data_IF_496283339254
#
_entry.id   IF_496283339254
#
_cell.length_a   1.000
_cell.length_b   1.000
_cell.length_c   1.000
_cell.angle_alpha   90.00
_cell.angle_beta   90.00
_cell.angle_gamma   90.00
#
_symmetry.space_group_name_H-M   'P 1'
#
loop_
_entity.id
_entity.type
_entity.pdbx_description
1 polymer ?
#
# COMPACT_ATOMS: atom_id res chain seq x y z
N UNK A 1 29.44 -28.76 10.85
CA UNK A 1 30.13 -28.38 10.18
C UNK A 1 29.80 -26.65 10.08
N UNK A 2 29.21 -25.89 10.09
CA UNK A 2 28.64 -24.60 10.02
C UNK A 2 28.98 -23.74 11.45
N UNK A 3 27.84 -24.45 12.58
CA UNK A 3 28.04 -24.16 14.19
C UNK A 3 29.39 -23.98 14.86
N UNK A 4 30.22 -24.63 14.85
CA UNK A 4 31.12 -24.79 15.63
C UNK A 4 32.25 -23.18 15.26
N UNK A 5 31.57 -23.02 14.30
CA UNK A 5 32.26 -20.79 13.56
C UNK A 5 31.44 -20.00 13.89
N UNK A 6 30.38 -20.26 14.67
CA UNK A 6 29.37 -19.41 14.91
C UNK A 6 29.73 -19.45 16.68
N UNK A 7 30.37 -18.15 17.19
CA UNK A 7 30.47 -17.51 18.75
C UNK A 7 29.21 -17.49 19.10
N UNK A 8 28.86 -18.30 20.36
CA UNK A 8 27.55 -18.34 21.09
C UNK A 8 27.45 -16.97 21.76
N UNK A 9 28.22 -16.37 22.06
CA UNK A 9 29.02 -14.72 23.04
C UNK A 9 28.27 -13.64 22.16
N UNK A 10 28.34 -14.18 21.10
CA UNK A 10 28.01 -12.97 19.39
C UNK A 10 26.49 -13.42 19.51
N UNK A 11 26.15 -14.13 19.61
CA UNK A 11 24.40 -14.62 19.62
C UNK A 11 23.41 -13.93 20.26
N UNK A 12 24.28 -14.17 21.45
CA UNK A 12 23.84 -13.66 22.67
C UNK A 12 23.29 -12.72 23.13
N UNK A 13 24.44 -11.51 22.94
CA UNK A 13 24.72 -10.37 22.74
C UNK A 13 23.85 -9.80 21.95
N UNK A 14 22.97 -10.32 20.80
CA UNK A 14 22.03 -9.05 20.09
C UNK A 14 21.17 -8.71 21.20
N UNK A 15 20.75 -7.53 20.89
CA UNK A 15 19.70 -6.71 21.39
C UNK A 15 18.27 -7.36 21.34
N UNK A 16 18.02 -8.11 20.24
CA UNK A 16 16.94 -8.66 20.31
C UNK A 16 16.66 -10.19 21.12
N UNK A 17 18.17 -10.46 21.29
CA UNK A 17 17.87 -12.02 22.25
C UNK A 17 18.22 -11.27 23.58
N UNK A 18 19.33 -10.39 23.81
CA UNK A 18 19.08 -9.82 25.00
C UNK A 18 17.77 -9.52 25.95
N UNK A 19 16.79 -9.17 24.94
CA UNK A 19 15.42 -8.04 25.65
C UNK A 19 14.09 -9.39 26.00
N UNK A 20 14.90 -11.11 25.15
CA UNK A 20 13.60 -11.79 25.60
C UNK A 20 14.25 -12.74 26.58
N UNK A 21 15.38 -13.00 26.89
CA UNK A 21 16.30 -13.92 27.72
C UNK A 21 16.42 -13.21 28.97
N UNK A 22 16.19 -11.70 29.36
CA UNK A 22 16.21 -10.74 30.72
C UNK A 22 14.97 -11.29 31.22
N UNK A 23 15.26 -10.88 32.67
CA UNK A 23 14.20 -10.76 33.55
C UNK A 23 12.52 -10.05 32.95
N UNK A 24 11.72 -11.24 33.17
CA UNK A 24 10.66 -10.88 32.32
C UNK A 24 10.24 -10.83 31.24
N UNK A 25 11.40 -11.17 30.07
CA UNK A 25 10.84 -11.95 28.85
C UNK A 25 10.38 -13.29 29.02
N UNK A 26 9.63 -13.56 27.65
CA UNK A 26 9.34 -15.27 27.71
C UNK A 26 9.71 -15.67 26.77
N UNK A 27 11.40 -15.72 27.05
CA UNK A 27 12.48 -16.64 26.35
C UNK A 27 12.25 -16.74 24.80
N UNK A 28 13.13 -17.26 24.25
CA UNK A 28 13.57 -17.89 23.07
C UNK A 28 13.33 -19.38 22.90
N UNK A 29 13.20 -19.15 22.03
CA UNK A 29 12.82 -21.12 21.83
C UNK A 29 14.44 -21.10 20.71
N UNK A 30 14.93 -23.09 20.56
CA UNK A 30 15.79 -22.92 19.69
C UNK A 30 15.85 -22.76 18.35
N UNK A 31 14.76 -22.92 17.85
CA UNK A 31 14.28 -22.26 16.27
C UNK A 31 14.87 -21.36 15.83
N UNK A 32 14.35 -20.50 16.82
CA UNK A 32 14.31 -19.06 16.82
C UNK A 32 15.52 -18.27 16.81
N UNK A 33 16.28 -19.12 18.11
CA UNK A 33 17.80 -18.92 17.70
C UNK A 33 18.51 -19.64 17.20
N UNK A 34 18.46 -20.73 16.04
CA UNK A 34 19.11 -21.16 15.22
C UNK A 34 18.88 -20.69 13.91
N UNK A 35 17.90 -19.30 13.81
CA UNK A 35 17.56 -18.61 12.49
C UNK A 35 18.96 -17.87 11.87
N UNK A 36 19.40 -17.22 13.07
CA UNK A 36 20.40 -16.66 12.24
C UNK A 36 22.06 -17.50 11.99
N UNK A 37 21.99 -18.72 12.29
CA UNK A 37 22.79 -19.54 11.64
C UNK A 37 22.56 -19.81 9.99
N UNK A 38 21.10 -20.09 9.99
CA UNK A 38 20.56 -20.54 8.93
C UNK A 38 20.56 -19.99 7.66
N UNK A 39 20.47 -18.75 7.91
CA UNK A 39 20.18 -17.19 7.70
C UNK A 39 21.95 -16.87 7.00
N UNK A 40 23.31 -16.99 7.93
CA UNK A 40 24.39 -16.53 7.73
C UNK A 40 24.94 -18.04 6.84
N UNK A 41 24.53 -19.10 6.94
CA UNK A 41 25.05 -19.66 6.20
C UNK A 41 24.52 -19.40 4.49
N UNK A 42 23.13 -19.58 4.80
CA UNK A 42 22.60 -18.90 2.95
C UNK A 42 23.52 -18.00 2.03
N UNK A 43 24.10 -16.97 2.93
CA UNK A 43 24.77 -15.76 2.36
C UNK A 43 25.79 -16.78 2.46
N UNK A 44 26.91 -17.65 2.97
CA UNK A 44 28.03 -18.46 2.62
C UNK A 44 27.79 -19.28 1.15
N UNK A 45 26.69 -19.84 1.33
CA UNK A 45 26.26 -20.88 0.33
C UNK A 45 26.02 -19.98 -1.09
N UNK A 46 25.27 -18.75 -1.39
CA UNK A 46 25.22 -17.98 -2.39
C UNK A 46 26.97 -17.39 -2.76
N UNK A 47 27.80 -17.21 -1.61
CA UNK A 47 29.14 -16.62 -2.35
C UNK A 47 29.41 -17.72 -2.93
N UNK A 48 29.70 -19.00 -2.52
CA UNK A 48 30.50 -20.01 -3.04
C UNK A 48 29.73 -20.62 -4.44
N UNK A 49 28.76 -20.25 -4.27
CA UNK A 49 27.99 -20.95 -5.45
C UNK A 49 27.75 -19.86 -6.90
N UNK A 50 27.50 -18.48 -6.22
CA UNK A 50 27.41 -17.73 -7.64
C UNK A 50 28.16 -15.91 -6.92
N UNK A 51 29.14 -16.27 -6.37
CA UNK A 51 30.10 -15.47 -6.17
C UNK A 51 29.71 -14.27 -5.47
N UNK A 52 28.41 -14.21 -4.73
CA UNK A 52 27.71 -12.97 -3.98
C UNK A 52 27.97 -12.44 -2.75
N UNK A 53 28.77 -11.21 -3.17
CA UNK A 53 30.08 -10.32 -1.80
C UNK A 53 29.01 -9.54 -1.30
N UNK A 54 27.73 -9.14 -1.85
CA UNK A 54 26.69 -7.76 -1.09
C UNK A 54 25.82 -8.66 -0.62
N UNK A 55 25.18 -8.55 0.47
CA UNK A 55 23.76 -8.83 1.45
C UNK A 55 22.85 -7.79 1.70
N UNK A 56 22.00 -7.24 1.35
CA UNK A 56 20.99 -6.04 1.00
C UNK A 56 19.83 -6.35 2.24
N UNK A 57 19.57 -5.88 2.97
CA UNK A 57 18.34 -6.42 4.01
C UNK A 57 18.14 -5.26 4.37
N UNK A 58 16.60 -5.35 5.50
CA UNK A 58 16.06 -4.20 6.37
C UNK A 58 17.06 -4.05 7.74
N UNK A 59 17.14 -2.89 8.10
CA UNK A 59 17.65 -2.42 9.68
C UNK A 59 17.05 -3.38 10.73
N UNK A 60 15.59 -4.04 10.50
CA UNK A 60 15.68 -5.36 11.17
C UNK A 60 16.43 -6.26 11.35
N UNK A 61 16.92 -6.34 10.16
CA UNK A 61 18.01 -8.09 9.66
C UNK A 61 19.15 -8.33 10.09
N UNK A 62 19.66 -6.75 10.11
CA UNK A 62 21.31 -6.29 10.45
C UNK A 62 21.87 -7.16 11.45
N UNK A 63 21.30 -7.83 12.43
CA UNK A 63 22.51 -8.94 13.40
C UNK A 63 22.37 -9.76 12.89
N UNK A 64 21.03 -10.36 11.91
CA UNK A 64 21.52 -12.22 11.57
C UNK A 64 22.00 -11.46 10.22
N UNK A 65 22.23 -10.88 8.99
CA UNK A 65 23.08 -10.97 8.45
C UNK A 65 24.62 -10.61 8.33
N UNK A 66 25.30 -9.67 9.36
CA UNK A 66 26.35 -9.72 9.63
C UNK A 66 27.03 -11.26 9.91
N UNK A 67 25.94 -12.33 10.44
CA UNK A 67 26.63 -13.53 10.94
C UNK A 67 27.25 -14.53 9.32
N UNK A 68 26.47 -13.76 8.67
CA UNK A 68 26.58 -14.68 6.89
C UNK A 68 27.93 -13.76 7.10
N UNK A 69 28.58 -12.58 6.83
CA UNK A 69 30.21 -12.15 6.88
C UNK A 69 30.96 -12.87 7.79
N UNK A 70 30.56 -12.37 9.07
CA UNK A 70 31.51 -13.18 10.05
C UNK A 70 31.29 -15.07 9.63
N UNK A 71 31.13 -15.50 8.71
CA UNK A 71 31.25 -17.52 8.83
C UNK A 71 31.94 -17.26 7.36
N UNK A 72 31.90 -16.35 6.20
CA UNK A 72 32.40 -16.41 5.08
C UNK A 72 33.57 -16.14 5.32
N UNK A 73 33.67 -15.02 6.37
CA UNK A 73 35.61 -15.12 6.62
C UNK A 73 36.32 -15.73 7.05
N UNK A 74 35.32 -16.78 7.97
CA UNK A 74 36.22 -17.85 8.87
C UNK A 74 35.92 -18.86 8.44
N UNK A 75 35.61 -19.28 7.07
CA UNK A 75 35.68 -20.44 6.45
C UNK A 75 35.97 -20.11 5.10
N UNK A 76 36.34 -19.44 4.32
CA UNK A 76 36.39 -19.20 2.96
C UNK A 76 37.68 -17.72 3.30
N UNK A 77 38.17 -17.42 4.09
CA UNK A 77 39.33 -16.06 4.25
C UNK A 77 38.95 -14.84 3.79
N UNK A 78 37.05 -14.49 2.90
CA UNK A 78 36.87 -13.94 2.59
C UNK A 78 36.30 -12.07 2.92
N UNK A 79 36.36 -11.77 2.26
CA UNK A 79 35.59 -9.96 2.33
C UNK A 79 34.55 -9.97 1.84
N UNK A 80 33.10 -10.37 2.62
CA UNK A 80 31.82 -9.77 2.07
C UNK A 80 31.21 -8.65 2.66
N UNK A 81 29.83 -8.00 2.57
CA UNK A 81 29.36 -6.79 2.63
C UNK A 81 28.09 -6.73 3.43
N UNK A 82 27.45 -6.16 4.09
CA UNK A 82 26.13 -5.96 4.67
C UNK A 82 25.94 -4.86 3.72
N UNK A 83 24.52 -4.12 2.99
CA UNK A 83 23.91 -2.61 3.22
C UNK A 83 22.51 -2.96 4.12
N UNK A 84 22.19 -2.56 4.89
CA UNK A 84 20.75 -2.61 5.16
C UNK A 84 19.79 -1.18 4.91
N UNK A 85 18.93 -1.16 4.42
CA UNK A 85 17.91 0.33 4.72
C UNK A 85 17.23 0.44 5.86
N UNK A 86 17.01 1.79 6.14
CA UNK A 86 15.53 2.14 6.81
C UNK A 86 14.36 1.37 6.80
N UNK A 87 13.94 1.21 8.01
CA UNK A 87 12.29 0.96 7.80
C UNK A 87 11.75 2.07 8.01
N UNK A 88 10.96 1.76 7.11
CA UNK A 88 9.86 2.76 6.56
C UNK A 88 8.72 3.15 7.75
N UNK A 89 8.71 4.24 8.43
CA UNK A 89 7.84 5.18 9.47
C UNK A 89 7.09 5.97 8.54
N UNK A 90 5.49 5.91 8.80
CA UNK A 90 4.92 7.47 8.45
C UNK A 90 5.09 8.26 9.72
N UNK A 91 5.64 9.58 9.33
CA UNK A 91 6.30 10.42 10.48
C UNK A 91 5.02 10.92 11.06
N UNK A 92 3.90 11.18 10.18
CA UNK A 92 2.66 12.26 10.94
C UNK A 92 1.99 10.76 12.08
N UNK A 93 2.38 9.90 11.91
CA UNK A 93 1.98 8.77 13.04
C UNK A 93 2.58 7.99 13.52
N UNK A 94 3.80 8.20 13.57
CA UNK A 94 4.77 6.98 14.22
C UNK A 94 4.16 5.49 13.57
N UNK A 95 3.66 5.03 13.17
CA UNK A 95 3.44 3.73 12.55
C UNK A 95 4.08 2.91 11.66
N UNK A 96 4.60 2.07 11.85
CA UNK A 96 4.98 1.54 10.54
C UNK A 96 4.52 1.53 9.13
N UNK A 97 4.81 2.15 8.14
CA UNK A 97 3.90 2.19 6.85
C UNK A 97 3.86 0.87 6.28
N UNK A 98 2.75 0.66 5.26
CA UNK A 98 2.04 -0.73 5.25
C UNK A 98 1.25 -1.29 6.40
N UNK A 99 1.18 -1.03 7.54
CA UNK A 99 0.26 -1.53 8.16
C UNK A 99 -1.11 -0.51 8.87
N UNK A 100 -2.14 -0.55 7.55
CA UNK A 100 -2.96 0.55 7.52
C UNK A 100 -4.23 -0.22 8.77
N UNK A 101 -5.24 0.96 8.96
CA UNK A 101 -6.63 0.36 9.57
C UNK A 101 -7.17 -1.07 9.40
N UNK A 102 -6.74 -1.26 8.16
CA UNK A 102 -7.36 -2.29 7.48
C UNK A 102 -6.59 -3.51 7.25
N UNK A 103 -5.10 -3.62 7.92
CA UNK A 103 -4.19 -4.57 7.93
C UNK A 103 -3.00 -4.30 6.62
N UNK A 104 -2.59 -5.35 6.22
CA UNK A 104 -1.25 -4.85 5.33
C UNK A 104 -1.97 -4.73 4.05
N UNK A 105 -1.05 -4.15 3.10
CA UNK A 105 -1.06 -3.79 1.49
C UNK A 105 -0.06 -4.79 0.83
N UNK A 106 -1.35 -5.83 0.16
CA UNK A 106 -0.41 -6.59 -0.27
C UNK A 106 -0.25 -6.35 -1.95
N UNK A 107 1.12 -7.05 -2.53
CA UNK A 107 0.70 -6.62 -3.84
C UNK A 107 -0.30 -7.69 -4.40
N UNK A 108 -0.38 -8.43 -3.98
CA UNK A 108 -1.68 -9.90 -4.74
C UNK A 108 -3.29 -8.78 -4.58
N UNK A 109 -2.93 -8.75 -5.96
CA UNK A 109 -4.31 -8.21 -6.56
C UNK A 109 -5.56 -9.02 -6.24
N UNK A 110 -5.57 -10.45 -5.79
CA UNK A 110 -6.99 -10.91 -4.92
C UNK A 110 -6.84 -10.46 -3.32
N UNK A 111 -5.50 -9.83 -2.53
CA UNK A 111 -5.66 -9.75 -1.03
C UNK A 111 -5.91 -8.48 -1.49
N UNK A 112 -5.55 -7.26 -1.77
CA UNK A 112 -5.46 -6.08 -1.87
C UNK A 112 -5.88 -5.58 -3.52
N UNK A 113 -7.02 -5.10 -4.10
CA UNK A 113 -7.48 -4.80 -4.91
C UNK A 113 -6.10 -3.51 -5.63
N UNK A 114 -6.22 -3.59 -6.89
CA UNK A 114 -5.38 -2.58 -7.78
C UNK A 114 -5.51 -0.81 -7.41
N UNK A 115 -7.14 -0.81 -6.82
CA UNK A 115 -7.53 -0.19 -6.65
C UNK A 115 -7.58 0.60 -4.99
N UNK A 116 -7.70 -0.40 -4.39
CA UNK A 116 -7.53 -0.02 -2.94
C UNK A 116 -5.89 0.40 -3.09
N UNK A 117 -4.98 -0.54 -3.71
CA UNK A 117 -3.52 -0.66 -3.74
C UNK A 117 -3.02 1.05 -4.14
N UNK A 118 -4.03 1.23 -5.09
CA UNK A 118 -3.55 2.81 -5.51
C UNK A 118 -4.37 3.93 -4.84
N UNK A 119 -5.11 3.86 -4.19
CA UNK A 119 -5.87 4.34 -2.83
C UNK A 119 -5.08 4.77 -2.27
N UNK A 120 -4.28 3.56 -1.50
CA UNK A 120 -3.34 3.99 -0.51
C UNK A 120 -2.28 4.69 -0.34
N UNK A 121 -1.76 4.73 -1.86
CA UNK A 121 -0.69 5.61 -1.83
C UNK A 121 -1.04 7.28 -2.21
N UNK A 122 -2.37 7.08 -2.85
CA UNK A 122 -2.80 8.80 -3.17
C UNK A 122 -3.02 9.09 -1.65
N UNK A 123 -3.65 8.02 -0.78
CA UNK A 123 -3.96 9.11 0.70
C UNK A 123 -2.87 9.01 1.81
N UNK A 124 -1.47 9.12 0.79
CA UNK A 124 -0.55 9.12 1.87
C UNK A 124 -0.34 10.84 1.80
N UNK A 125 -0.12 11.43 3.00
CA UNK A 125 0.31 12.76 3.81
C UNK A 125 1.84 13.29 3.02
N UNK A 126 1.67 14.66 2.85
CA UNK A 126 2.56 15.59 2.01
C UNK A 126 4.04 14.85 2.73
N UNK A 127 4.39 14.92 3.37
CA UNK A 127 5.44 14.62 4.01
C UNK A 127 6.24 13.48 4.00
N UNK A 128 5.14 12.67 4.19
CA UNK A 128 5.85 11.11 3.62
C UNK A 128 5.86 10.43 2.47
N UNK A 129 5.21 11.41 2.06
CA UNK A 129 4.51 11.02 0.24
C UNK A 129 6.72 11.21 -0.29
N UNK A 130 6.82 12.73 0.17
CA UNK A 130 8.55 13.03 -0.47
C UNK A 130 9.25 12.07 -0.40
N UNK A 131 9.01 11.08 0.78
CA UNK A 131 10.35 10.16 1.03
C UNK A 131 10.04 8.71 0.25
N UNK A 132 8.59 8.71 0.61
CA UNK A 132 8.11 7.29 -0.82
C UNK A 132 8.47 7.68 -1.62
N UNK A 133 8.20 8.81 -2.74
CA UNK A 133 8.55 8.61 -3.75
C UNK A 133 9.95 8.60 -4.48
N UNK A 134 11.34 9.21 -3.45
CA UNK A 134 12.83 8.69 -3.37
C UNK A 134 12.87 6.95 -3.29
N UNK A 135 12.32 6.63 -2.14
CA UNK A 135 12.40 4.80 -1.87
C UNK A 135 11.60 3.81 -3.14
N UNK A 136 10.46 4.16 -3.45
CA UNK A 136 9.39 3.19 -3.99
C UNK A 136 9.22 3.92 -5.91
N UNK A 137 9.84 4.14 -6.21
CA UNK A 137 9.63 5.28 -7.75
C UNK A 137 11.07 4.64 -8.23
N UNK A 138 11.25 4.62 -9.65
CA UNK A 138 12.54 3.85 -10.63
C UNK A 138 12.43 5.86 -11.24
N UNK A 139 12.18 6.40 -10.70
CA UNK A 139 12.24 8.31 -10.89
C UNK A 139 13.59 8.57 -11.07
N UNK A 140 13.60 9.50 -11.77
CA UNK A 140 15.48 9.47 -11.55
C UNK A 140 15.34 11.24 -10.77
N UNK A 141 16.60 11.38 -10.14
CA UNK A 141 16.76 12.34 -8.89
C UNK A 141 15.66 14.12 -9.39
N UNK A 142 16.38 14.22 -10.87
CA UNK A 142 15.46 15.74 -11.19
C UNK A 142 14.92 15.71 -11.14
N UNK A 143 13.56 14.74 -11.62
CA UNK A 143 12.43 14.55 -12.04
C UNK A 143 11.76 14.54 -10.53
N UNK A 144 12.42 13.64 -9.16
CA UNK A 144 11.72 13.47 -8.06
C UNK A 144 11.97 15.44 -7.48
N UNK A 145 12.93 15.64 -7.74
CA UNK A 145 13.20 16.97 -6.97
C UNK A 145 11.84 18.20 -7.52
N UNK A 146 11.64 18.11 -8.82
CA UNK A 146 11.00 18.84 -9.49
C UNK A 146 9.32 18.48 -9.07
N UNK A 147 9.26 17.34 -9.24
CA UNK A 147 7.70 16.71 -8.76
C UNK A 147 7.36 17.42 -7.22
N UNK A 148 8.80 17.58 -6.19
CA UNK A 148 8.34 18.28 -5.11
C UNK A 148 8.19 19.39 -4.90
N UNK A 149 8.91 20.08 -5.79
CA UNK A 149 8.84 21.81 -5.64
C UNK A 149 7.77 22.20 -6.78
N UNK A 150 6.95 21.35 -7.54
CA UNK A 150 5.78 21.80 -7.69
C UNK A 150 4.22 21.57 -7.23
N UNK A 151 4.67 20.13 -6.30
CA UNK A 151 3.71 20.33 -5.32
C UNK A 151 3.81 21.02 -3.74
N UNK A 152 5.20 21.48 -4.12
CA UNK A 152 5.14 22.53 -2.54
C UNK A 152 4.30 24.18 -3.23
N UNK A 153 4.62 24.07 -4.65
CA UNK A 153 3.72 25.80 -4.63
C UNK A 153 2.18 25.01 -4.93
N UNK A 154 1.66 24.04 -5.31
CA UNK A 154 0.19 23.81 -4.79
C UNK A 154 -0.13 22.58 -4.72
N UNK A 155 -0.09 22.23 -3.06
CA UNK A 155 -0.46 21.10 -2.90
C UNK A 155 -1.74 20.38 -3.01
N UNK A 156 -2.45 21.49 -3.57
CA UNK A 156 -4.26 20.98 -3.54
C UNK A 156 -4.38 20.02 -4.79
N UNK A 157 -3.23 20.25 -5.45
CA UNK A 157 -3.18 19.63 -6.86
C UNK A 157 -2.81 17.90 -6.81
N UNK A 158 -2.23 17.58 -5.54
CA UNK A 158 -2.00 16.35 -5.29
C UNK A 158 -0.56 15.78 -5.92
N UNK A 159 -0.20 16.35 -6.87
CA UNK A 159 1.02 15.75 -8.12
C UNK A 159 2.06 14.82 -7.21
N UNK A 160 2.42 15.33 -6.18
CA UNK A 160 3.61 14.12 -5.63
C UNK A 160 2.64 13.17 -5.29
N UNK A 161 1.48 12.95 -4.49
CA UNK A 161 0.48 11.49 -4.46
C UNK A 161 0.06 11.00 -5.27
N UNK A 162 -0.39 11.83 -6.36
CA UNK A 162 -0.83 11.18 -8.08
C UNK A 162 0.39 10.53 -8.90
N UNK A 163 1.69 11.02 -8.64
CA UNK A 163 2.42 10.47 -9.22
C UNK A 163 3.33 9.08 -8.61
N UNK A 164 3.53 8.66 -7.34
CA UNK A 164 3.74 8.09 -6.57
C UNK A 164 2.58 7.21 -6.61
N UNK A 165 1.43 7.13 -6.90
CA UNK A 165 0.37 6.14 -6.80
C UNK A 165 0.51 5.32 -8.45
N UNK A 166 0.47 6.65 -8.96
CA UNK A 166 0.24 5.65 -10.58
C UNK A 166 1.71 5.07 -10.91
N UNK A 167 2.95 4.95 -10.33
CA UNK A 167 4.24 4.87 -10.51
C UNK A 167 4.55 3.52 -9.96
N UNK A 168 4.15 3.57 -8.28
CA UNK A 168 4.06 1.98 -7.70
C UNK A 168 2.74 1.53 -8.00
N UNK A 169 1.98 1.45 -8.85
CA UNK A 169 0.66 0.85 -9.09
C UNK A 169 1.10 0.06 -10.43
N UNK A 170 1.35 0.84 -11.65
CA UNK A 170 2.40 0.33 -12.55
C UNK A 170 4.06 -0.72 -12.55
N UNK A 171 4.72 -0.23 -11.17
CA UNK A 171 5.10 -1.43 -11.22
C UNK A 171 5.27 -2.58 -10.51
N UNK A 172 3.85 -2.30 -9.72
CA UNK A 172 3.29 -3.95 -9.40
C UNK A 172 2.03 -4.40 -10.23
N UNK A 173 1.10 -3.43 -10.58
CA UNK A 173 0.17 -4.58 -11.08
C UNK A 173 0.53 -4.04 -12.70
N UNK A 174 1.39 -3.65 -13.45
CA UNK A 174 0.88 -3.43 -14.68
C UNK A 174 0.51 -2.34 -15.09
N UNK A 175 1.10 -1.27 -16.53
CA UNK A 175 0.04 -0.39 -16.96
C UNK A 175 -1.36 0.07 -17.25
N UNK A 176 -1.77 -2.05 -17.71
CA UNK A 176 -3.47 -1.34 -17.91
C UNK A 176 -4.07 -1.39 -17.20
N UNK A 177 -3.68 -2.01 -15.67
CA UNK A 177 -4.58 -1.88 -14.38
C UNK A 177 -4.34 -0.65 -14.05
N UNK A 178 -3.23 0.08 -14.03
CA UNK A 178 -3.15 1.55 -13.75
C UNK A 178 -3.99 2.68 -13.95
N UNK A 179 -3.76 2.63 -15.30
CA UNK A 179 -4.66 3.05 -16.06
C UNK A 179 -6.31 3.05 -15.82
N UNK A 180 -6.60 0.97 -16.00
CA UNK A 180 -8.07 1.72 -14.97
C UNK A 180 -8.30 2.23 -14.08
N UNK A 181 -7.06 1.80 -12.80
CA UNK A 181 -7.35 2.34 -11.84
C UNK A 181 -7.27 3.82 -11.50
N UNK A 182 -6.59 4.77 -12.33
CA UNK A 182 -6.92 6.03 -12.66
C UNK A 182 -8.43 6.45 -13.53
N UNK A 183 -8.67 5.81 -14.41
CA UNK A 183 -10.20 6.19 -14.91
C UNK A 183 -11.12 6.08 -13.65
N UNK A 184 -11.22 5.21 -13.14
CA UNK A 184 -12.17 4.21 -11.74
C UNK A 184 -11.87 5.50 -10.76
N UNK A 185 -10.97 5.90 -10.83
CA UNK A 185 -10.71 7.25 -9.65
C UNK A 185 -11.18 8.21 -9.94
N UNK A 186 -11.02 8.34 -11.53
CA UNK A 186 -11.35 9.70 -11.79
C UNK A 186 -12.72 9.78 -12.06
N UNK A 187 -13.41 8.95 -11.84
CA UNK A 187 -15.45 8.65 -12.08
C UNK A 187 -15.57 8.97 -11.35
N UNK A 188 -15.09 8.12 -9.67
CA UNK A 188 -15.34 8.47 -8.49
C UNK A 188 -15.25 9.91 -7.95
N UNK A 189 -14.43 10.64 -8.52
CA UNK A 189 -13.57 12.17 -7.76
C UNK A 189 -14.22 13.18 -8.61
N UNK A 190 -14.92 13.35 -10.14
CA UNK A 190 -15.46 14.21 -11.11
C UNK A 190 -14.34 14.63 -12.01
N UNK A 191 -13.38 13.51 -12.34
CA UNK A 191 -12.67 14.18 -13.14
C UNK A 191 -12.84 13.04 -14.52
N UNK A 192 -13.68 11.98 -14.61
CA UNK A 192 -14.55 11.45 -15.80
C UNK A 192 -15.71 11.00 -15.94
N UNK A 193 -16.25 10.25 -17.29
CA UNK A 193 -17.41 9.89 -17.14
C UNK A 193 -17.54 8.52 -16.83
N UNK A 194 -18.84 7.65 -16.35
CA UNK A 194 -18.92 7.02 -16.11
C UNK A 194 -19.35 5.81 -17.70
N UNK A 195 -19.39 6.76 -18.48
CA UNK A 195 -19.33 5.84 -20.06
C UNK A 195 -17.94 5.62 -20.43
N UNK A 196 -17.01 5.79 -19.51
CA UNK A 196 -15.81 6.24 -20.69
C UNK A 196 -15.01 4.86 -20.01
N UNK A 197 -15.65 3.93 -18.62
CA UNK A 197 -15.79 2.79 -18.34
C UNK A 197 -15.87 1.91 -18.75
N UNK A 198 -14.58 0.96 -19.19
CA UNK A 198 -15.27 -0.49 -19.71
C UNK A 198 -15.88 -1.48 -19.02
N UNK A 199 -16.42 -2.76 -19.32
CA UNK A 199 -16.98 -3.90 -18.70
C UNK A 199 -16.18 -3.90 -17.20
N UNK A 200 -14.97 -4.57 -17.59
CA UNK A 200 -13.91 -4.68 -16.86
C UNK A 200 -13.68 -3.63 -15.71
N UNK A 201 -13.79 -2.47 -16.19
CA UNK A 201 -13.30 -1.29 -15.06
C UNK A 201 -14.53 -0.97 -14.50
N UNK A 202 -15.75 -1.48 -14.84
CA UNK A 202 -17.33 -1.31 -14.35
C UNK A 202 -17.31 -2.60 -13.18
N UNK A 203 -16.88 -3.41 -13.03
CA UNK A 203 -16.88 -4.46 -12.57
C UNK A 203 -15.92 -4.60 -11.08
N UNK A 204 -14.87 -3.93 -11.67
CA UNK A 204 -13.74 -3.71 -10.29
C UNK A 204 -14.05 -2.27 -9.49
N UNK A 205 -15.12 -1.39 -10.66
CA UNK A 205 -15.68 -0.09 -9.56
C UNK A 205 -16.91 -1.06 -8.76
N UNK A 206 -17.76 -1.82 -9.51
CA UNK A 206 -18.61 -2.50 -8.35
C UNK A 206 -18.23 -3.47 -7.55
N UNK A 207 -16.41 -3.96 -7.21
CA UNK A 207 -16.10 -4.74 -6.01
C UNK A 207 -15.98 -3.72 -5.02
N UNK A 208 -15.43 -2.39 -5.00
CA UNK A 208 -14.99 -0.95 -4.36
C UNK A 208 -16.32 -0.40 -3.64
N UNK A 209 -17.51 -0.19 -4.36
CA UNK A 209 -18.53 0.33 -3.40
C UNK A 209 -19.84 -0.39 -4.13
N UNK A 210 -20.44 0.05 -2.89
CA UNK A 210 -21.68 -0.68 -2.55
C UNK A 210 -23.09 -0.90 -4.23
N UNK A 211 -22.99 -1.61 -4.82
CA UNK A 211 -23.94 -1.91 -5.94
C UNK A 211 -25.46 -2.40 -5.58
N UNK A 212 -26.50 -1.91 -6.42
CA UNK A 212 -27.35 -1.93 -6.42
C UNK A 212 -28.24 -1.79 -8.42
N UNK A 213 -29.29 -2.83 -7.83
CA UNK A 213 -30.02 -2.88 -9.15
C UNK A 213 -30.65 -1.46 -9.66
N UNK A 214 -31.03 -1.70 -11.38
CA UNK A 214 -31.80 -0.28 -11.32
C UNK A 214 -33.08 -0.07 -11.07
N UNK A 215 -33.37 0.97 -9.62
CA UNK A 215 -34.22 1.55 -9.16
C UNK A 215 -34.64 3.04 -9.08
N UNK A 216 -35.52 3.57 -8.32
CA UNK A 216 -35.38 4.85 -8.28
C UNK A 216 -34.55 5.41 -6.78
N UNK A 217 -33.78 6.24 -7.09
CA UNK A 217 -32.56 7.07 -6.48
C UNK A 217 -33.14 6.78 -4.93
N UNK A 218 -34.06 7.28 -4.22
CA UNK A 218 -33.88 6.74 -2.67
C UNK A 218 -34.17 5.49 -2.55
N UNK A 219 -34.49 4.75 -3.17
CA UNK A 219 -34.45 3.53 -2.95
C UNK A 219 -32.98 2.31 -2.90
N UNK A 220 -32.28 3.23 -4.26
CA UNK A 220 -31.05 2.41 -4.22
C UNK A 220 -29.99 3.42 -2.90
N UNK A 221 -30.42 4.57 -2.46
CA UNK A 221 -29.18 5.11 -1.35
C UNK A 221 -29.53 4.17 -0.05
N UNK A 222 -31.16 3.80 0.31
CA UNK A 222 -31.20 3.33 1.14
C UNK A 222 -30.93 1.69 1.15
N UNK A 223 -31.01 0.97 -0.03
CA UNK A 223 -30.66 -0.46 -0.38
C UNK A 223 -28.88 -0.81 0.17
N UNK A 224 -28.04 0.30 -0.21
CA UNK A 224 -26.99 0.73 -0.48
C UNK A 224 -26.82 1.05 0.90
N UNK A 225 -26.96 1.38 1.75
CA UNK A 225 -27.03 1.85 3.13
C UNK A 225 -26.15 3.10 3.22
N UNK A 226 -26.25 3.92 2.20
CA UNK A 226 -25.98 5.57 1.97
C UNK A 226 -27.49 6.41 2.82
N UNK A 227 -28.42 6.14 3.06
CA UNK A 227 -29.22 6.43 3.82
C UNK A 227 -29.96 5.82 4.76
N UNK A 228 -30.44 6.58 5.96
CA UNK A 228 -30.71 5.05 6.90
C UNK A 228 -32.37 4.99 6.92
N UNK A 229 -33.44 5.52 5.97
CA UNK A 229 -34.36 5.37 5.49
C UNK A 229 -34.79 6.21 4.35
N UNK A 230 -35.88 6.03 4.05
CA UNK A 230 -36.34 7.06 2.21
C UNK A 230 -36.76 8.23 2.93
N UNK A 231 -36.62 8.58 4.36
CA UNK A 231 -37.40 9.67 4.79
C UNK A 231 -35.93 10.91 4.99
N UNK A 232 -34.84 9.98 5.29
CA UNK A 232 -33.95 10.28 5.20
C UNK A 232 -33.18 10.53 3.87
N UNK A 233 -33.00 9.67 3.19
CA UNK A 233 -32.52 9.70 1.57
C UNK A 233 -33.18 10.92 0.77
N UNK A 234 -35.02 11.13 0.80
CA UNK A 234 -34.89 12.48 0.08
C UNK A 234 -34.84 13.20 0.84
N UNK A 235 -34.71 13.82 2.12
CA UNK A 235 -33.67 14.90 3.15
C UNK A 235 -32.54 15.15 2.51
N UNK A 236 -31.89 14.20 1.69
CA UNK A 236 -30.52 14.42 1.17
C UNK A 236 -30.57 14.67 0.11
N UNK A 237 -31.10 14.50 -1.05
CA UNK A 237 -31.85 14.85 -2.06
C UNK A 237 -32.25 16.30 -1.70
N UNK A 238 -33.03 16.46 -1.52
CA UNK A 238 -33.45 18.23 -0.98
C UNK A 238 -32.84 18.99 -0.57
N UNK A 239 -31.42 18.87 0.36
CA UNK A 239 -30.50 19.41 0.67
C UNK A 239 -29.43 19.79 -0.10
N UNK A 240 -29.89 18.98 -1.17
CA UNK A 240 -28.49 19.21 -2.48
C UNK A 240 -27.27 18.28 -2.10
N UNK A 241 -27.58 17.46 -1.65
CA UNK A 241 -25.96 16.28 -0.99
C UNK A 241 -26.42 15.58 -1.96
N UNK A 242 -27.14 14.96 -2.84
CA UNK A 242 -26.61 13.81 -4.09
C UNK A 242 -27.15 14.75 -4.89
N UNK A 243 -25.91 13.18 -5.43
CA UNK A 243 -25.19 13.84 -7.20
C UNK A 243 -25.63 12.40 -7.94
N UNK A 244 -26.21 12.25 -9.20
CA UNK A 244 -26.89 11.08 -10.56
C UNK A 244 -25.26 12.05 -11.66
N UNK A 245 -24.62 10.59 -11.64
CA UNK A 245 -23.24 11.19 -12.70
C UNK A 245 -22.58 12.48 -12.67
N UNK A 246 -22.47 12.97 -11.51
CA UNK A 246 -21.69 14.08 -11.46
C UNK A 246 -22.95 15.62 -11.16
N UNK A 247 -24.50 15.26 -11.59
CA UNK A 247 -24.94 16.00 -11.51
C UNK A 247 -26.20 16.37 -10.21
N UNK A 248 -26.14 17.32 -9.41
CA UNK A 248 -27.14 17.46 -8.14
C UNK A 248 -28.69 16.81 -8.92
N UNK A 249 -29.17 16.10 -7.72
CA UNK A 249 -30.91 15.40 -8.30
C UNK A 249 -31.29 16.35 -6.93
N UNK A 250 -32.65 16.77 -7.43
CA UNK A 250 -33.89 17.54 -6.91
C UNK A 250 -34.99 16.67 -6.41
N UNK A 251 -35.11 15.53 -7.08
CA UNK A 251 -35.93 14.83 -6.87
C UNK A 251 -35.78 13.64 -6.92
N UNK A 252 -36.59 12.49 -6.42
CA UNK A 252 -36.54 10.87 -6.64
C UNK A 252 -37.18 10.33 -8.17
N UNK A 253 -36.11 9.87 -8.64
CA UNK A 253 -36.17 9.41 -10.15
C UNK A 253 -35.93 8.11 -10.49
N UNK A 254 -36.61 7.16 -11.91
CA UNK A 254 -36.22 6.36 -11.42
C UNK A 254 -34.65 6.13 -12.73
N UNK A 255 -33.66 4.79 -12.21
CA UNK A 255 -32.65 5.04 -12.93
C UNK A 255 -32.40 3.64 -13.49
N UNK A 256 -32.64 3.76 -14.78
CA UNK A 256 -32.83 2.69 -15.38
C UNK A 256 -31.24 2.25 -16.29
N UNK A 257 -30.60 3.19 -15.90
CA UNK A 257 -29.46 2.65 -16.73
C UNK A 257 -28.25 2.84 -15.77
N UNK A 258 -26.93 2.10 -15.88
CA UNK A 258 -26.25 2.00 -15.02
C UNK A 258 -25.59 3.35 -14.92
N UNK A 259 -25.39 3.68 -13.25
CA UNK A 259 -25.04 4.98 -13.03
C UNK A 259 -24.47 5.09 -11.54
N UNK A 260 -23.77 6.01 -11.70
CA UNK A 260 -23.06 6.37 -10.15
C UNK A 260 -23.69 7.76 -9.23
N UNK A 261 -24.68 7.03 -8.27
CA UNK A 261 -24.99 8.02 -7.10
C UNK A 261 -23.88 8.07 -6.35
N UNK A 262 -24.09 9.73 -5.84
CA UNK A 262 -22.99 10.58 -4.56
C UNK A 262 -23.76 11.08 -3.64
N UNK A 263 -23.36 10.52 -2.74
CA UNK A 263 -23.92 11.12 -1.62
C UNK A 263 -22.65 12.00 -0.57
N UNK A 264 -22.72 13.39 -0.80
CA UNK A 264 -21.64 14.32 0.24
C UNK A 264 -20.30 14.25 -0.58
N UNK A 265 -19.43 14.07 -0.10
CA UNK A 265 -18.52 14.32 -0.45
C UNK A 265 -17.10 12.89 -0.99
N UNK A 266 -17.87 11.56 -0.25
CA UNK A 266 -16.92 10.89 -0.48
C UNK A 266 -18.19 8.82 -0.30
N UNK A 267 -19.05 9.34 -0.51
CA UNK A 267 -19.99 8.09 -0.44
C UNK A 267 -20.58 7.81 -1.80
N UNK A 268 -20.32 6.85 -2.11
CA UNK A 268 -20.68 6.41 -3.70
C UNK A 268 -21.83 5.04 -3.83
N UNK A 269 -22.44 5.10 -4.57
CA UNK A 269 -23.24 3.93 -5.29
C UNK A 269 -23.59 3.70 -6.36
N UNK A 270 -23.22 2.50 -6.78
CA UNK A 270 -23.24 2.15 -8.31
C UNK A 270 -24.79 1.56 -8.29
N UNK A 271 -25.63 2.42 -9.34
CA UNK A 271 -26.45 2.00 -9.97
C UNK A 271 -26.48 0.73 -11.41
N UNK A 272 -26.72 -0.09 -11.40
CA UNK A 272 -25.99 -1.11 -12.44
C UNK A 272 -27.67 -1.73 -12.57
N UNK A 273 -27.50 -1.49 -14.06
CA UNK A 273 -29.07 -2.01 -15.05
C UNK A 273 -28.63 -3.62 -15.35
#
# INVERSE_FOLDING_TARGET
EVGKHMSMTQLLDREFIQSRIGEGGDGISYAEFSYALIQGYDFLHLYREKGATLQVAGADQWGNSVAGVSLIRKLEGAETHVFTTPLIINKATGVKFGKSEAGAVWLDSDKTSPYKFYQFWLNCDDETSEDLIKVYTLLDRETIESIISNHQVNPGERTLQKTLAREVTELVHGRERRESVERVTGVLFGGGKLNDLSSDDLDALAAEIPTVPAQGIVSALVAAGAAASNGDARRLIQGGAVSLDGHKVTEDMEVATTSLLKKGKNVFVLVRA
#
